data_IF_802132684005
#
_entry.id   IF_802132684005
#
_cell.length_a   1.000
_cell.length_b   1.000
_cell.length_c   1.000
_cell.angle_alpha   90.00
_cell.angle_beta   90.00
_cell.angle_gamma   90.00
#
_symmetry.space_group_name_H-M   'P 1'
#
loop_
_entity.id
_entity.type
_entity.pdbx_description
1 polymer ?
#
# COMPACT_ATOMS: atom_id res chain seq x y z
N UNK A 1 -33.03 -43.55 37.13
CA UNK A 1 -31.66 -42.86 37.20
C UNK A 1 -31.88 -41.44 36.79
N UNK A 2 -32.28 -40.26 37.93
CA UNK A 2 -32.17 -39.04 37.77
C UNK A 2 -30.87 -38.62 37.79
N UNK A 3 -30.34 -38.29 36.17
CA UNK A 3 -29.49 -38.09 35.79
C UNK A 3 -29.74 -36.35 36.39
N UNK A 4 -29.46 -35.55 36.85
CA UNK A 4 -29.75 -33.91 37.57
C UNK A 4 -28.09 -33.62 36.61
N UNK A 5 -28.29 -33.00 35.66
CA UNK A 5 -27.59 -32.09 34.61
C UNK A 5 -27.06 -31.36 35.48
N UNK A 6 -25.86 -31.04 36.41
CA UNK A 6 -25.57 -29.80 36.91
C UNK A 6 -25.11 -28.73 35.51
N UNK A 7 -25.45 -27.39 35.43
CA UNK A 7 -25.02 -26.93 34.48
C UNK A 7 -24.00 -26.07 35.21
N UNK A 8 -22.67 -25.86 34.91
CA UNK A 8 -21.68 -24.91 35.09
C UNK A 8 -21.55 -23.62 34.13
N UNK A 9 -21.68 -22.61 34.53
CA UNK A 9 -21.12 -21.31 34.23
C UNK A 9 -20.11 -20.98 33.91
N UNK A 10 -19.23 -20.39 33.40
CA UNK A 10 -17.71 -19.76 33.68
C UNK A 10 -17.95 -18.89 33.14
N UNK A 11 -17.72 -17.65 34.01
CA UNK A 11 -17.87 -16.17 33.59
C UNK A 11 -16.42 -15.68 33.68
N UNK A 12 -15.24 -15.25 33.05
CA UNK A 12 -14.21 -14.97 32.93
C UNK A 12 -14.20 -13.08 32.41
N UNK A 13 -12.91 -12.52 32.99
CA UNK A 13 -12.99 -11.06 32.13
C UNK A 13 -11.49 -10.98 32.06
N UNK A 14 -11.47 -10.97 29.95
CA UNK A 14 -10.18 -10.49 29.45
C UNK A 14 -10.21 -9.00 28.98
N UNK A 15 -8.39 -8.27 29.24
CA UNK A 15 -8.52 -7.35 28.75
C UNK A 15 -7.97 -7.80 27.76
N UNK A 16 -8.68 -6.89 26.21
CA UNK A 16 -7.71 -6.48 24.89
C UNK A 16 -6.63 -5.99 25.07
N UNK A 17 -5.39 -6.86 24.63
CA UNK A 17 -3.93 -6.10 24.50
C UNK A 17 -4.23 -4.90 23.11
N UNK A 18 -3.47 -4.09 23.53
CA UNK A 18 -3.07 -2.98 22.78
C UNK A 18 -2.54 -3.68 21.16
N UNK A 19 -2.67 -4.54 20.88
CA UNK A 19 -2.27 -4.87 19.51
C UNK A 19 -3.73 -5.21 18.67
N UNK A 20 -4.70 -5.60 19.30
CA UNK A 20 -5.42 -5.30 18.27
C UNK A 20 -6.08 -4.40 17.08
N UNK A 21 -6.21 -4.61 16.25
CA UNK A 21 -6.71 -3.69 15.25
C UNK A 21 -8.88 -3.65 15.13
N UNK A 22 -9.19 -2.63 14.77
CA UNK A 22 -10.41 -2.71 14.29
C UNK A 22 -10.89 -3.70 13.34
N UNK A 23 -11.73 -4.53 13.68
CA UNK A 23 -12.22 -5.48 12.51
C UNK A 23 -11.52 -6.48 12.66
N UNK A 24 -10.47 -6.64 13.96
CA UNK A 24 -9.88 -8.12 14.51
C UNK A 24 -11.05 -9.27 14.59
N UNK A 25 -10.79 -10.39 13.92
CA UNK A 25 -11.82 -11.36 14.78
C UNK A 25 -10.89 -12.23 16.30
N UNK A 26 -11.76 -12.35 17.30
CA UNK A 26 -11.47 -12.71 18.79
C UNK A 26 -12.10 -14.04 18.66
N UNK A 27 -11.09 -14.83 18.66
CA UNK A 27 -11.62 -16.35 19.21
C UNK A 27 -11.80 -17.03 20.43
N UNK A 28 -12.81 -16.71 20.89
CA UNK A 28 -12.16 -17.83 22.33
C UNK A 28 -12.75 -19.37 22.14
N UNK A 29 -12.27 -20.25 22.90
CA UNK A 29 -11.94 -21.80 22.32
C UNK A 29 -12.06 -22.30 24.17
N UNK A 30 -13.36 -22.75 24.42
CA UNK A 30 -13.43 -23.48 25.57
C UNK A 30 -13.51 -24.81 25.97
N UNK A 31 -12.30 -25.85 26.18
CA UNK A 31 -12.56 -27.50 26.15
C UNK A 31 -12.51 -27.69 27.27
N UNK A 32 -13.56 -28.61 27.19
CA UNK A 32 -14.42 -29.26 28.69
C UNK A 32 -13.96 -31.11 28.40
N UNK A 33 -13.65 -31.47 29.36
CA UNK A 33 -12.88 -33.07 29.50
C UNK A 33 -13.88 -33.43 30.75
N UNK A 34 -14.35 -34.46 30.75
CA UNK A 34 -14.98 -35.30 31.82
C UNK A 34 -13.89 -37.04 31.97
N UNK A 35 -13.76 -37.52 32.79
CA UNK A 35 -13.28 -38.81 33.53
C UNK A 35 -13.22 -39.68 31.75
N UNK A 36 -12.44 -39.15 30.92
CA UNK A 36 -11.65 -40.07 29.94
C UNK A 36 -12.60 -39.82 28.58
N UNK A 37 -13.52 -38.97 28.97
CA UNK A 37 -14.73 -38.94 27.75
C UNK A 37 -14.37 -38.05 26.55
N UNK A 38 -14.74 -38.15 25.40
CA UNK A 38 -14.22 -36.93 24.46
C UNK A 38 -14.40 -36.03 24.50
N UNK A 39 -13.30 -34.62 24.55
CA UNK A 39 -13.62 -33.75 24.87
C UNK A 39 -14.69 -32.57 23.78
N UNK A 40 -15.24 -31.93 24.58
CA UNK A 40 -16.45 -31.08 24.32
C UNK A 40 -15.95 -29.47 24.15
N UNK A 41 -15.77 -29.20 22.76
CA UNK A 41 -15.64 -27.80 22.31
C UNK A 41 -16.34 -26.86 22.02
N UNK A 42 -16.15 -25.70 22.62
CA UNK A 42 -17.13 -24.61 22.39
C UNK A 42 -16.00 -23.37 21.89
N UNK A 43 -16.63 -22.96 20.85
CA UNK A 43 -15.57 -22.08 20.13
C UNK A 43 -17.07 -20.69 19.71
N UNK A 44 -16.35 -19.61 20.40
CA UNK A 44 -17.31 -18.32 20.00
C UNK A 44 -15.99 -17.50 19.58
N UNK A 45 -16.42 -16.86 18.58
CA UNK A 45 -16.14 -15.40 17.90
C UNK A 45 -16.70 -14.43 17.89
N UNK A 46 -15.99 -13.26 18.08
CA UNK A 46 -16.28 -11.81 18.55
C UNK A 46 -15.46 -10.73 17.41
N UNK A 47 -16.11 -9.86 16.65
CA UNK A 47 -15.16 -8.81 15.88
C UNK A 47 -14.77 -8.11 16.91
N UNK A 48 -13.73 -7.68 16.80
CA UNK A 48 -13.37 -6.88 17.99
C UNK A 48 -13.80 -4.97 16.68
N UNK A 49 -14.20 -4.50 17.53
CA UNK A 49 -14.71 -2.94 17.31
C UNK A 49 -14.21 -1.92 17.77
N UNK A 50 -13.98 -0.65 17.00
CA UNK A 50 -13.88 0.42 17.95
C UNK A 50 -14.79 1.42 18.01
N UNK A 51 -15.81 1.54 19.25
CA UNK A 51 -16.65 2.10 19.39
C UNK A 51 -16.80 3.68 19.44
N UNK A 52 -16.34 4.42 18.93
CA UNK A 52 -16.57 5.88 19.01
C UNK A 52 -15.59 6.63 19.18
N UNK A 53 -14.26 6.30 19.70
CA UNK A 53 -13.49 6.52 20.54
C UNK A 53 -12.27 6.29 20.45
N UNK A 54 -11.14 7.27 20.89
CA UNK A 54 -9.72 6.48 20.51
C UNK A 54 -9.44 5.68 21.50
N UNK A 55 -9.41 4.08 21.22
CA UNK A 55 -9.43 3.20 22.29
C UNK A 55 -7.96 4.13 22.77
N UNK A 56 -7.31 3.58 23.99
CA UNK A 56 -6.32 3.78 24.89
C UNK A 56 -5.13 3.25 24.25
N UNK A 57 -4.07 4.05 23.28
CA UNK A 57 -3.06 3.22 22.58
C UNK A 57 -2.96 3.54 21.49
N UNK A 58 -3.85 4.15 20.67
CA UNK A 58 -4.04 4.85 19.18
C UNK A 58 -4.35 6.12 19.54
N UNK A 59 -2.90 6.19 19.50
CA UNK A 59 -2.56 7.92 19.23
C UNK A 59 -1.05 8.50 18.44
N UNK A 60 -0.31 7.61 17.86
CA UNK A 60 0.53 7.48 17.61
C UNK A 60 0.16 7.98 16.07
N UNK A 61 1.11 8.46 15.45
CA UNK A 61 0.67 9.12 13.87
C UNK A 61 2.26 8.96 12.92
N UNK A 62 2.06 8.53 11.81
CA UNK A 62 3.33 8.71 10.95
C UNK A 62 2.83 9.60 9.74
N UNK A 63 3.75 10.55 9.87
CA UNK A 63 3.92 11.38 8.98
C UNK A 63 4.53 11.47 7.72
N UNK A 64 4.70 12.11 6.76
CA UNK A 64 5.54 12.21 5.12
C UNK A 64 5.83 13.13 4.31
N UNK A 65 6.85 13.63 3.80
CA UNK A 65 6.98 14.71 3.53
C UNK A 65 8.11 14.43 2.36
N UNK A 66 7.40 14.34 0.94
CA UNK A 66 7.93 14.03 0.09
C UNK A 66 8.45 14.80 -1.12
N UNK A 67 9.40 14.82 -1.26
CA UNK A 67 9.90 15.83 -2.45
C UNK A 67 10.94 15.14 -3.02
N UNK A 68 11.44 16.32 -4.20
CA UNK A 68 12.13 15.63 -5.22
C UNK A 68 14.08 15.72 -4.77
N UNK A 69 14.95 15.68 -6.18
CA UNK A 69 16.45 15.81 -5.46
C UNK A 69 16.70 17.06 -5.03
N UNK A 70 16.39 17.92 -5.58
CA UNK A 70 16.63 19.54 -4.93
C UNK A 70 15.57 20.10 -3.75
N UNK A 71 15.05 19.17 -2.97
CA UNK A 71 14.02 19.51 -2.10
C UNK A 71 12.65 19.94 -2.22
N UNK A 72 12.85 20.01 -3.89
CA UNK A 72 10.84 20.80 -3.78
C UNK A 72 9.90 19.44 -3.40
N UNK A 73 8.40 20.29 -2.41
CA UNK A 73 7.77 19.02 -2.51
C UNK A 73 7.00 18.66 -3.61
N UNK A 74 6.22 17.23 -3.75
CA UNK A 74 6.02 16.69 -4.87
C UNK A 74 4.47 16.12 -4.25
N UNK A 75 3.60 16.63 -4.78
CA UNK A 75 2.43 16.84 -5.10
C UNK A 75 1.39 15.44 -5.65
N UNK A 76 0.96 14.76 -5.16
CA UNK A 76 -0.08 13.18 -5.85
C UNK A 76 0.81 11.76 -5.59
N UNK A 77 1.95 11.64 -4.89
CA UNK A 77 2.46 10.44 -4.36
C UNK A 77 1.18 9.92 -3.85
N UNK A 78 1.25 8.57 -3.79
CA UNK A 78 0.72 7.55 -3.10
C UNK A 78 1.38 6.68 -2.76
N UNK A 79 1.02 6.42 -1.09
CA UNK A 79 1.56 5.66 -0.35
C UNK A 79 0.59 4.90 0.83
N UNK A 80 0.87 3.32 0.57
CA UNK A 80 0.22 2.44 1.68
C UNK A 80 1.22 2.72 2.98
N UNK A 81 0.51 2.67 4.22
CA UNK A 81 0.74 2.33 5.33
C UNK A 81 0.71 1.02 6.29
N UNK A 82 1.20 -0.11 5.91
CA UNK A 82 0.87 -1.76 6.02
C UNK A 82 2.09 -2.01 7.92
N UNK A 83 0.73 -1.92 8.16
CA UNK A 83 1.23 -2.52 9.86
C UNK A 83 1.66 -4.17 9.40
N UNK A 84 2.88 -4.32 9.85
CA UNK A 84 3.80 -5.76 9.37
C UNK A 84 3.24 -6.56 9.97
N UNK A 85 2.86 -6.70 11.45
CA UNK A 85 1.97 -7.93 12.28
C UNK A 85 0.98 -8.29 11.77
N UNK A 86 0.14 -8.23 11.19
CA UNK A 86 -0.85 -8.54 10.38
C UNK A 86 -1.27 -8.40 8.74
N UNK A 87 -0.15 -7.67 8.40
CA UNK A 87 -0.14 -6.99 6.82
C UNK A 87 -1.49 -5.94 6.46
N UNK A 88 -2.21 -5.72 7.21
CA UNK A 88 -3.15 -4.39 7.01
C UNK A 88 -2.42 -3.43 6.69
N UNK A 89 -3.59 -2.72 5.50
CA UNK A 89 -2.88 -1.42 5.06
C UNK A 89 -4.16 -0.36 6.00
N UNK A 90 -3.20 0.17 6.91
CA UNK A 90 -3.82 1.09 8.16
C UNK A 90 -4.18 2.91 7.46
N UNK A 91 -3.97 3.16 6.50
CA UNK A 91 -3.50 4.07 5.37
C UNK A 91 -3.51 4.31 4.18
N UNK A 92 -4.37 4.86 3.80
CA UNK A 92 -3.72 5.12 2.17
C UNK A 92 -3.65 6.45 2.27
N UNK A 93 -2.50 7.11 1.66
CA UNK A 93 -2.29 8.38 1.89
C UNK A 93 -1.81 9.19 0.67
N UNK A 94 -2.34 10.50 -0.01
CA UNK A 94 -1.63 11.10 -1.39
C UNK A 94 -1.27 12.71 -0.82
N UNK A 95 0.03 12.79 -1.17
CA UNK A 95 0.93 13.59 -0.51
C UNK A 95 0.04 14.98 -1.26
N UNK A 96 0.12 16.45 -0.16
CA UNK A 96 -0.82 17.83 -0.74
C UNK A 96 0.23 18.54 -1.67
N UNK A 97 0.11 19.71 -2.19
CA UNK A 97 1.03 20.45 -2.31
C UNK A 97 2.19 20.90 -1.78
N UNK A 98 2.52 20.42 -0.47
CA UNK A 98 3.31 20.97 0.51
C UNK A 98 4.22 19.72 0.18
N UNK A 99 4.00 18.55 -0.57
CA UNK A 99 4.31 17.69 -0.41
C UNK A 99 3.96 16.36 0.94
N UNK A 100 3.05 16.67 2.01
CA UNK A 100 2.78 16.63 3.21
C UNK A 100 1.69 15.34 2.97
N UNK A 101 1.63 14.17 3.78
CA UNK A 101 0.88 13.67 3.72
C UNK A 101 0.78 12.72 5.52
N UNK A 102 0.02 12.36 5.74
CA UNK A 102 -0.10 11.31 7.45
C UNK A 102 -1.07 10.39 7.81
N UNK A 103 -0.94 9.59 8.81
CA UNK A 103 -2.15 8.76 9.05
C UNK A 103 -2.13 9.05 10.68
N UNK A 104 -2.54 8.82 11.39
CA UNK A 104 -3.03 9.63 13.13
C UNK A 104 -3.97 7.98 13.38
N UNK A 105 -4.14 7.62 14.43
CA UNK A 105 -4.96 6.80 15.18
C UNK A 105 -4.33 5.40 14.87
N UNK A 106 -3.06 4.99 15.33
CA UNK A 106 -1.99 4.16 15.37
C UNK A 106 -1.62 3.45 16.56
N UNK A 107 -1.33 2.12 16.90
CA UNK A 107 -0.90 1.32 17.87
C UNK A 107 0.88 2.14 17.62
N UNK A 108 1.24 1.77 18.73
CA UNK A 108 2.99 2.12 19.07
C UNK A 108 3.47 0.36 18.14
N UNK A 109 3.68 0.17 17.05
CA UNK A 109 3.83 -1.27 16.30
C UNK A 109 5.08 -0.87 15.02
N UNK A 110 5.39 -1.85 14.77
CA UNK A 110 6.22 -1.87 13.10
C UNK A 110 5.46 -1.88 11.91
N UNK A 111 5.55 -0.79 11.35
CA UNK A 111 5.17 -0.23 10.05
C UNK A 111 6.06 -0.20 9.03
N UNK A 112 5.75 -0.85 7.56
CA UNK A 112 5.97 -0.45 6.51
C UNK A 112 5.25 0.85 5.11
N UNK A 113 6.15 1.57 4.82
CA UNK A 113 5.51 2.57 3.68
C UNK A 113 5.60 2.42 2.62
N UNK A 114 4.56 1.85 1.68
CA UNK A 114 4.91 1.81 0.40
C UNK A 114 4.59 2.71 -0.45
N UNK A 115 5.30 3.03 -1.72
CA UNK A 115 4.87 3.28 -2.47
C UNK A 115 4.62 3.32 -3.73
N UNK A 116 2.94 3.29 -4.01
CA UNK A 116 2.33 2.89 -4.46
C UNK A 116 2.28 3.37 -6.27
N UNK A 117 2.27 4.83 -6.07
CA UNK A 117 2.42 5.51 -7.23
C UNK A 117 3.56 6.59 -7.14
N UNK A 118 4.34 6.67 -7.67
CA UNK A 118 5.10 8.12 -7.74
C UNK A 118 4.51 9.34 -8.34
N UNK A 119 4.64 10.33 -7.85
CA UNK A 119 4.34 11.43 -8.88
C UNK A 119 5.15 12.05 -10.28
N UNK A 120 3.88 12.28 -11.06
CA UNK A 120 4.05 12.55 -12.44
C UNK A 120 5.74 12.68 -12.78
N UNK A 121 6.37 12.02 -13.73
CA UNK A 121 7.78 12.84 -14.11
C UNK A 121 8.61 12.08 -12.85
N UNK A 122 8.10 11.16 -12.15
CA UNK A 122 9.34 10.93 -11.17
C UNK A 122 9.34 9.20 -11.27
N UNK A 123 10.52 8.48 -10.47
CA UNK A 123 10.60 7.53 -10.82
C UNK A 123 10.00 6.84 -9.18
N UNK A 124 9.08 5.82 -9.01
CA UNK A 124 8.61 4.93 -7.92
C UNK A 124 9.78 4.56 -7.16
N UNK A 125 9.55 4.05 -6.40
CA UNK A 125 10.38 3.58 -4.96
C UNK A 125 10.49 2.47 -5.29
N UNK A 126 11.54 1.31 -5.37
CA UNK A 126 12.08 0.28 -5.28
C UNK A 126 11.76 -0.42 -4.17
N UNK A 127 12.39 0.22 -2.94
CA UNK A 127 12.46 -0.42 -1.87
C UNK A 127 11.40 0.42 -0.44
N UNK A 128 10.79 -0.58 0.43
CA UNK A 128 9.98 0.00 1.20
C UNK A 128 10.58 0.49 2.48
N UNK A 129 9.74 1.84 2.72
CA UNK A 129 10.14 1.95 4.15
C UNK A 129 10.20 1.41 5.36
N UNK A 130 10.43 1.13 6.23
CA UNK A 130 10.54 0.26 7.49
C UNK A 130 10.45 1.36 8.93
N UNK A 131 9.67 1.52 9.78
CA UNK A 131 9.46 2.04 10.90
C UNK A 131 9.16 1.25 12.03
N UNK A 132 10.09 1.57 12.83
CA UNK A 132 10.13 0.54 14.25
C UNK A 132 9.17 1.25 15.60
N UNK A 133 9.01 0.78 16.79
CA UNK A 133 8.27 1.26 17.62
C UNK A 133 9.15 2.25 18.08
N UNK A 134 10.63 2.15 18.56
CA UNK A 134 11.38 3.27 19.28
C UNK A 134 11.37 4.30 18.00
N UNK A 135 10.82 4.50 17.34
CA UNK A 135 11.21 5.56 16.52
C UNK A 135 10.13 6.71 16.68
N UNK A 136 8.99 6.03 17.00
CA UNK A 136 7.96 7.22 17.87
C UNK A 136 8.72 7.99 18.66
N UNK A 137 8.64 9.46 18.82
CA UNK A 137 8.79 10.39 19.74
C UNK A 137 7.69 10.13 20.60
N UNK A 138 8.58 11.43 21.50
CA UNK A 138 7.51 12.10 22.95
C UNK A 138 5.96 12.43 22.53
N UNK A 139 6.01 12.82 20.96
CA UNK A 139 5.03 13.51 20.71
C UNK A 139 4.48 12.73 19.82
N UNK A 140 4.55 11.05 19.98
CA UNK A 140 3.85 9.84 19.73
C UNK A 140 3.50 10.13 18.23
N UNK A 141 4.62 10.83 17.68
CA UNK A 141 5.00 10.98 15.98
C UNK A 141 6.23 10.29 15.60
N UNK A 142 6.34 9.55 14.09
CA UNK A 142 7.49 9.61 13.45
C UNK A 142 7.23 10.56 12.19
N UNK A 143 8.77 11.17 11.29
CA UNK A 143 8.25 11.51 10.12
C UNK A 143 9.35 10.85 9.31
N UNK A 144 9.20 11.07 7.80
CA UNK A 144 9.77 9.97 6.57
C UNK A 144 10.18 11.50 5.89
N UNK A 145 11.28 11.86 5.63
CA UNK A 145 11.18 12.29 4.44
C UNK A 145 11.91 11.51 3.49
N UNK A 146 10.90 11.36 2.15
CA UNK A 146 10.91 10.89 1.08
C UNK A 146 11.55 11.55 -0.47
N UNK A 147 12.21 10.80 -1.07
CA UNK A 147 12.80 11.39 -2.13
C UNK A 147 12.64 10.83 -3.08
N UNK A 148 12.23 11.30 -4.32
CA UNK A 148 12.02 10.65 -5.80
C UNK A 148 12.61 11.29 -6.34
N UNK A 149 13.69 10.40 -7.44
CA UNK A 149 14.32 10.76 -8.98
C UNK A 149 13.08 10.95 -9.77
N UNK A 150 13.88 12.27 -10.70
CA UNK A 150 13.22 12.63 -11.91
C UNK A 150 13.86 11.05 -12.95
N UNK A 151 12.22 11.07 -13.74
CA UNK A 151 12.40 10.18 -14.33
C UNK A 151 13.20 10.86 -15.53
N UNK A 152 14.23 10.31 -15.94
CA UNK A 152 15.04 10.81 -17.31
C UNK A 152 14.54 10.94 -18.20
N UNK A 153 14.28 11.98 -19.47
CA UNK A 153 13.59 11.90 -20.73
C UNK A 153 13.85 10.37 -21.40
N UNK A 154 13.25 9.84 -21.79
CA UNK A 154 13.44 9.04 -22.82
C UNK A 154 14.03 10.02 -23.74
N UNK A 155 15.66 9.21 -23.89
CA UNK A 155 16.13 9.77 -25.52
C UNK A 155 15.60 9.00 -26.46
N UNK A 156 15.36 9.44 -27.68
CA UNK A 156 14.66 8.70 -28.63
C UNK A 156 15.43 7.93 -29.21
N UNK A 157 14.88 6.78 -29.08
CA UNK A 157 15.98 5.81 -29.85
C UNK A 157 16.02 6.21 -31.22
N UNK A 158 17.25 6.47 -32.17
CA UNK A 158 17.26 6.72 -33.56
C UNK A 158 16.89 5.19 -34.08
N UNK A 159 16.04 4.51 -34.61
CA UNK A 159 16.18 3.28 -35.19
C UNK A 159 16.00 4.23 -37.11
N UNK A 160 17.57 3.64 -37.41
CA UNK A 160 17.44 3.68 -39.09
C UNK A 160 16.44 2.79 -39.48
N UNK A 161 15.16 3.52 -40.56
CA UNK A 161 14.20 2.62 -41.28
C UNK A 161 14.92 2.76 -42.52
N UNK A 162 15.40 1.88 -43.33
CA UNK A 162 15.41 1.80 -44.73
C UNK A 162 14.08 1.47 -46.06
N UNK A 163 14.02 2.82 -46.60
CA UNK A 163 13.04 2.14 -47.26
C UNK A 163 13.81 1.59 -49.03
N UNK A 164 13.27 1.04 -49.74
CA UNK A 164 13.47 0.73 -51.02
C UNK A 164 11.96 0.52 -51.69
N UNK A 165 11.89 1.51 -52.79
CA UNK A 165 10.78 1.92 -53.88
C UNK A 165 11.18 0.71 -54.70
N UNK A 166 10.11 -0.49 -54.95
CA UNK A 166 10.57 -1.01 -56.11
C UNK A 166 9.58 -0.97 -57.38
N UNK A 167 9.40 -1.52 -58.47
CA UNK A 167 8.38 -1.88 -59.19
C UNK A 167 7.54 -3.03 -59.46
N UNK A 168 6.28 -3.33 -59.79
CA UNK A 168 6.17 -4.55 -59.86
C UNK A 168 6.89 -5.86 -59.87
N UNK A 169 8.14 -5.62 -60.65
CA UNK A 169 8.64 -6.89 -60.39
C UNK A 169 10.22 -7.14 -59.78
N UNK A 170 10.38 -5.87 -58.56
CA UNK A 170 11.23 -5.84 -57.83
C UNK A 170 12.46 -5.16 -58.19
N UNK A 171 12.30 -4.57 -59.34
CA UNK A 171 13.47 -3.36 -59.33
C UNK A 171 13.57 -2.19 -58.81
N UNK A 172 14.56 -2.19 -58.21
CA UNK A 172 14.75 -0.23 -57.63
C UNK A 172 14.74 0.38 -58.46
N UNK A 173 13.64 1.73 -58.31
CA UNK A 173 12.81 2.77 -58.53
C UNK A 173 13.71 3.97 -58.03
N UNK A 174 15.01 4.58 -59.03
CA UNK A 174 15.63 5.73 -58.78
C UNK A 174 14.87 6.33 -58.30
N UNK A 175 15.22 7.72 -57.72
CA UNK A 175 14.82 9.47 -57.36
C UNK A 175 13.54 9.45 -56.99
N UNK A 176 12.73 8.20 -56.32
CA UNK A 176 11.74 7.98 -55.90
C UNK A 176 11.45 9.10 -54.24
N UNK A 177 10.53 10.20 -54.22
CA UNK A 177 10.35 11.35 -53.20
C UNK A 177 9.63 10.22 -52.02
N UNK A 178 9.91 10.09 -50.83
CA UNK A 178 9.50 9.69 -49.67
C UNK A 178 9.62 10.65 -48.52
N UNK A 179 7.91 10.83 -48.50
CA UNK A 179 7.47 12.04 -47.22
C UNK A 179 7.14 11.22 -45.90
N UNK A 180 8.08 11.38 -44.70
CA UNK A 180 7.36 10.58 -43.34
C UNK A 180 6.81 11.50 -42.39
N UNK A 181 5.73 11.29 -42.20
CA UNK A 181 5.01 11.83 -40.96
C UNK A 181 4.54 11.24 -40.42
N UNK A 182 4.52 12.08 -38.67
CA UNK A 182 4.54 11.90 -37.67
C UNK A 182 3.10 12.15 -37.19
N UNK A 183 2.91 10.85 -36.64
CA UNK A 183 1.22 11.02 -36.24
C UNK A 183 0.31 9.33 -36.40
N UNK A 184 -0.49 9.83 -35.89
CA UNK A 184 -1.25 8.05 -35.77
C UNK A 184 -2.29 7.84 -37.05
N UNK A 185 -2.58 8.80 -37.88
CA UNK A 185 -3.06 9.40 -39.04
C UNK A 185 -2.50 10.20 -40.26
N UNK A 186 -2.58 9.41 -41.12
CA UNK A 186 -1.38 9.67 -43.12
C UNK A 186 -2.79 9.57 -43.90
N UNK A 187 -2.86 11.10 -43.69
CA UNK A 187 -3.96 11.70 -44.83
C UNK A 187 -3.16 12.10 -45.92
N UNK A 188 -3.02 10.67 -47.25
CA UNK A 188 -2.30 11.07 -47.99
C UNK A 188 -3.46 11.83 -49.03
N UNK A 189 -2.93 12.75 -49.37
CA UNK A 189 -3.70 13.84 -50.32
C UNK A 189 -2.64 13.23 -51.76
N UNK A 190 -3.68 12.98 -52.67
CA UNK A 190 -3.13 11.96 -54.16
C UNK A 190 -2.63 13.28 -54.77
N UNK A 191 -1.53 13.35 -54.58
CA UNK A 191 -0.35 13.94 -56.05
C UNK A 191 -0.82 13.71 -57.63
#
# INVERSE_FOLDING_TARGET
>A
GDTNGFGYMIEYRAKANYDLVDGEEITNVANMSYNGSENEQSTSTRTYQIAGGVAEGYVFTIKIHKVDEAGQPLQGAVFEVIRDRNQAVVGRLTTDSDGNASVGKLLRDNYTIREVTAPLGYDKLTEDIKISPDEFGSDKSVERRIENKKTPPKTPTEKEITFKKVDPNGKEIPGAELKIYSGDTVNLEEA
#
